data_IF_645205494147
#
_entry.id   IF_645205494147
#
_cell.length_a   1.000
_cell.length_b   1.000
_cell.length_c   1.000
_cell.angle_alpha   90.00
_cell.angle_beta   90.00
_cell.angle_gamma   90.00
#
_symmetry.space_group_name_H-M   'P 1'
#
loop_
_entity.id
_entity.type
_entity.pdbx_description
1 polymer ?
#
# COMPACT_ATOMS: atom_id res chain seq x y z
N UNK A 1 6.09 2.89 -19.52
CA UNK A 1 6.28 3.88 -19.28
C UNK A 1 6.00 4.06 -17.69
N UNK A 2 6.76 4.16 -16.93
CA UNK A 2 6.26 3.85 -15.16
C UNK A 2 4.86 4.93 -15.14
N UNK A 3 3.73 4.59 -14.55
CA UNK A 3 2.82 5.42 -14.33
C UNK A 3 3.00 6.38 -13.06
N UNK A 4 3.65 5.22 -12.13
CA UNK A 4 4.27 6.43 -10.85
C UNK A 4 5.60 5.95 -10.84
N UNK A 5 6.24 6.72 -10.23
CA UNK A 5 8.01 6.55 -9.87
C UNK A 5 8.26 7.22 -8.80
N UNK A 6 8.91 6.40 -7.89
CA UNK A 6 8.93 6.98 -6.41
C UNK A 6 10.71 7.02 -6.24
N UNK A 7 11.38 7.75 -6.15
CA UNK A 7 13.05 7.66 -6.19
C UNK A 7 13.33 8.51 -5.22
N UNK A 8 13.85 7.81 -4.36
CA UNK A 8 14.76 8.46 -3.27
C UNK A 8 14.02 9.13 -2.08
N UNK A 9 12.64 8.18 -2.19
CA UNK A 9 12.01 9.39 -0.75
C UNK A 9 12.36 9.06 0.58
N UNK A 10 12.04 10.21 1.14
CA UNK A 10 12.45 9.84 2.70
C UNK A 10 11.48 11.01 3.28
N UNK A 11 11.01 10.18 4.34
CA UNK A 11 9.43 11.09 5.19
C UNK A 11 10.09 10.76 6.50
N UNK A 12 10.03 11.89 7.53
CA UNK A 12 10.94 11.85 9.00
C UNK A 12 9.43 12.57 9.45
N UNK A 13 9.43 12.14 11.11
CA UNK A 13 8.82 12.53 11.74
C UNK A 13 9.74 13.06 12.85
N UNK A 14 9.85 14.63 13.16
CA UNK A 14 10.04 15.32 14.27
C UNK A 14 9.50 14.72 15.57
N UNK A 15 9.93 13.94 16.73
CA UNK A 15 9.79 13.81 17.70
C UNK A 15 10.65 14.57 19.10
N UNK A 16 9.83 14.02 19.96
CA UNK A 16 11.09 15.00 21.42
C UNK A 16 11.97 13.81 21.73
N UNK A 17 11.70 12.38 21.51
CA UNK A 17 12.99 11.38 21.50
C UNK A 17 14.06 11.45 20.35
N UNK A 18 13.81 12.53 18.98
CA UNK A 18 14.80 12.55 18.26
C UNK A 18 13.43 12.43 16.77
N UNK A 19 14.52 12.59 15.64
CA UNK A 19 13.77 12.33 14.10
C UNK A 19 13.77 11.03 14.43
N UNK A 20 12.24 10.64 13.39
CA UNK A 20 11.99 9.16 13.35
C UNK A 20 12.03 9.26 11.56
N UNK A 21 12.99 8.50 11.06
CA UNK A 21 13.48 8.00 9.51
C UNK A 21 12.21 7.08 9.32
N UNK A 22 11.05 7.59 9.01
CA UNK A 22 9.67 6.09 9.05
C UNK A 22 9.96 5.91 7.25
N UNK A 23 10.52 6.46 6.19
CA UNK A 23 10.57 6.05 5.26
C UNK A 23 12.15 6.68 4.70
N UNK A 24 13.11 5.93 4.03
CA UNK A 24 14.22 6.62 3.78
C UNK A 24 14.66 6.01 2.81
N UNK A 25 14.85 6.36 1.69
CA UNK A 25 15.94 5.98 0.44
C UNK A 25 14.67 5.65 -0.33
N UNK A 26 13.75 4.98 -0.72
CA UNK A 26 12.73 4.29 -0.76
C UNK A 26 12.36 4.46 -2.67
N UNK A 27 12.81 3.25 -3.17
CA UNK A 27 12.67 4.08 -4.89
C UNK A 27 11.66 2.39 -5.55
N UNK A 28 10.72 2.75 -6.13
CA UNK A 28 9.89 2.19 -6.83
C UNK A 28 9.75 2.59 -7.36
N UNK A 29 9.21 2.04 -9.16
CA UNK A 29 8.52 2.11 -10.19
C UNK A 29 6.75 1.49 -10.33
N UNK A 30 5.69 1.89 -10.86
CA UNK A 30 4.31 0.79 -10.69
C UNK A 30 3.86 1.21 -12.54
N UNK A 31 4.14 0.23 -13.20
CA UNK A 31 3.86 0.39 -14.86
C UNK A 31 1.81 0.27 -14.98
N UNK A 32 1.46 1.17 -16.01
CA UNK A 32 0.22 0.92 -16.45
C UNK A 32 -0.38 -0.67 -16.19
N UNK A 33 -2.01 -0.28 -15.32
CA UNK A 33 -2.56 -2.03 -15.19
C UNK A 33 -1.45 -2.76 -14.57
N UNK A 34 -0.41 -2.47 -13.78
CA UNK A 34 0.43 -3.48 -12.60
C UNK A 34 -0.14 -3.44 -11.16
N UNK A 35 -0.53 -4.41 -10.68
CA UNK A 35 -0.39 -4.48 -8.74
C UNK A 35 1.12 -5.13 -8.60
N UNK A 36 1.36 -3.88 -7.53
CA UNK A 36 2.88 -3.57 -7.01
C UNK A 36 2.41 -4.17 -5.27
N UNK A 37 2.72 -4.94 -4.91
CA UNK A 37 2.85 -5.24 -3.59
C UNK A 37 3.81 -4.39 -3.02
N UNK A 38 3.22 -4.24 -2.04
CA UNK A 38 4.06 -3.45 -0.69
C UNK A 38 3.99 -4.08 0.62
N UNK A 39 4.89 -4.88 1.27
CA UNK A 39 4.99 -5.75 2.57
C UNK A 39 5.91 -5.54 3.35
N UNK A 40 5.75 -5.92 4.20
CA UNK A 40 6.69 -5.79 5.65
C UNK A 40 6.10 -5.85 6.62
N UNK A 41 6.69 -6.09 8.13
CA UNK A 41 6.15 -5.34 9.33
C UNK A 41 5.51 -4.35 9.57
N UNK A 42 4.43 -4.84 10.73
CA UNK A 42 4.23 -3.46 10.93
C UNK A 42 4.96 -2.32 11.58
N UNK A 43 4.84 -1.31 11.20
CA UNK A 43 5.13 0.30 11.89
C UNK A 43 6.94 0.53 10.89
N UNK A 44 6.95 -0.66 9.82
CA UNK A 44 7.54 -0.68 8.79
C UNK A 44 7.98 0.47 7.96
N UNK A 45 6.87 1.42 7.85
CA UNK A 45 7.00 2.72 6.72
C UNK A 45 6.02 2.24 5.92
N UNK A 46 4.97 1.18 5.65
CA UNK A 46 4.08 0.59 4.26
C UNK A 46 3.02 2.04 4.04
N UNK A 47 2.41 2.70 5.22
CA UNK A 47 1.20 3.21 5.19
C UNK A 47 1.94 5.03 5.70
N UNK A 48 2.99 4.91 5.55
CA UNK A 48 3.82 6.38 5.40
C UNK A 48 4.20 6.69 4.06
N UNK A 49 4.42 5.77 3.37
CA UNK A 49 4.75 5.51 2.16
C UNK A 49 3.79 6.27 0.95
N UNK A 50 2.33 5.29 1.37
CA UNK A 50 1.02 5.42 0.56
C UNK A 50 0.66 6.95 1.15
N UNK A 51 0.96 7.47 2.90
CA UNK A 51 0.96 9.14 2.91
C UNK A 51 1.64 10.19 2.09
N UNK A 52 2.57 9.37 2.26
CA UNK A 52 3.90 10.42 1.37
C UNK A 52 3.30 10.57 -0.26
N UNK A 53 3.29 9.48 -0.98
CA UNK A 53 2.38 9.72 -2.17
C UNK A 53 1.45 10.66 -2.40
N UNK A 54 0.49 10.52 -1.39
CA UNK A 54 -0.68 11.16 -1.38
C UNK A 54 -0.63 12.82 -0.89
N UNK A 55 0.53 13.03 -0.37
CA UNK A 55 0.87 13.89 0.42
C UNK A 55 -0.01 14.33 1.63
N UNK A 56 -0.46 13.23 2.25
CA UNK A 56 -1.33 13.62 3.31
C UNK A 56 -0.58 13.30 4.43
N UNK A 57 0.89 13.17 4.75
CA UNK A 57 1.83 12.88 5.76
C UNK A 57 0.82 13.89 6.72
N UNK A 58 0.72 13.25 8.54
CA UNK A 58 0.36 14.66 9.16
C UNK A 58 1.77 15.44 9.64
N UNK A 59 1.55 16.38 10.46
CA UNK A 59 2.28 16.98 11.32
C UNK A 59 2.69 16.41 12.52
N UNK A 60 3.48 16.21 13.19
CA UNK A 60 4.92 16.77 12.70
C UNK A 60 6.18 16.07 11.17
N UNK A 61 5.40 15.33 10.65
CA UNK A 61 5.78 14.53 9.48
C UNK A 61 5.95 15.14 8.36
N UNK A 62 7.37 14.81 7.48
CA UNK A 62 7.43 15.52 6.30
C UNK A 62 7.91 14.84 5.48
N UNK A 63 7.70 15.24 4.06
CA UNK A 63 8.38 14.73 2.93
C UNK A 63 10.27 15.50 3.21
N UNK A 64 11.28 14.72 3.32
CA UNK A 64 12.38 15.57 3.65
C UNK A 64 13.20 15.82 2.15
N UNK A 65 13.13 14.46 0.70
CA UNK A 65 13.83 14.23 -0.03
C UNK A 65 13.25 13.03 -0.92
N UNK A 66 13.64 13.23 -2.11
CA UNK A 66 13.16 12.22 -3.44
C UNK A 66 12.50 12.84 -3.98
N UNK A 67 11.73 12.39 -5.09
CA UNK A 67 10.68 12.75 -6.07
C UNK A 67 9.25 11.86 -6.13
N UNK A 68 8.22 11.85 -6.40
CA UNK A 68 7.00 11.54 -6.68
C UNK A 68 6.64 12.04 -8.07
N UNK A 69 6.71 10.81 -9.36
CA UNK A 69 6.56 11.25 -10.65
C UNK A 69 5.10 10.37 -10.52
N UNK A 70 3.91 11.33 -11.34
CA UNK A 70 3.16 10.62 -11.66
C UNK A 70 3.27 10.88 -13.31
N UNK A 71 2.78 9.73 -13.95
CA UNK A 71 2.89 10.14 -15.29
C UNK A 71 4.20 11.31 -16.32
N UNK A 72 5.43 11.25 -15.11
CA UNK A 72 6.39 12.01 -15.36
C UNK A 72 6.32 13.68 -14.61
N UNK A 73 5.03 14.01 -13.88
CA UNK A 73 4.64 14.95 -13.61
C UNK A 73 5.27 14.72 -11.89
N UNK A 74 6.24 15.81 -11.46
CA UNK A 74 6.42 15.90 -10.06
C UNK A 74 5.15 16.24 -8.91
N UNK A 75 5.21 15.07 -8.48
CA UNK A 75 3.69 15.62 -6.94
C UNK A 75 4.12 16.44 -5.78
N UNK A 76 5.39 16.39 -5.94
CA UNK A 76 5.99 16.96 -4.74
C UNK A 76 6.00 18.57 -5.01
N UNK A 77 6.18 18.93 -6.19
CA UNK A 77 5.75 20.02 -6.44
C UNK A 77 5.03 20.84 -6.80
N UNK A 78 3.46 20.06 -6.47
CA UNK A 78 2.44 20.60 -7.05
C UNK A 78 1.69 21.44 -6.16
N UNK A 79 1.43 22.40 -5.93
CA UNK A 79 0.38 23.66 -4.89
C UNK A 79 -0.70 22.75 -4.48
N UNK A 80 -1.04 23.00 -3.22
CA UNK A 80 -2.30 22.44 -2.97
C UNK A 80 -3.50 22.47 -3.71
N UNK A 81 -3.66 23.42 -4.42
CA UNK A 81 -4.49 22.72 -5.52
C UNK A 81 -4.32 22.17 -6.71
N UNK A 82 -3.17 21.88 -6.76
CA UNK A 82 -3.33 20.90 -8.76
C UNK A 82 -3.27 19.38 -7.39
N UNK A 83 -2.72 19.48 -6.27
CA UNK A 83 -2.99 18.27 -5.28
C UNK A 83 -3.91 17.74 -5.67
N UNK A 84 -5.04 18.50 -4.73
CA UNK A 84 -6.62 18.32 -5.17
C UNK A 84 -7.48 17.86 -6.27
N UNK A 85 -6.76 18.37 -7.31
CA UNK A 85 -7.35 18.16 -9.06
C UNK A 85 -6.44 16.63 -8.97
N UNK A 86 -5.47 16.24 -8.79
CA UNK A 86 -5.06 14.96 -8.66
C UNK A 86 -5.25 13.70 -7.81
N UNK A 87 -5.78 14.12 -6.49
CA UNK A 87 -6.20 13.28 -5.54
C UNK A 87 -7.74 12.50 -6.02
N UNK A 88 -8.15 11.62 -5.87
CA UNK A 88 -9.43 10.74 -6.42
C UNK A 88 -9.75 10.88 -7.95
N UNK A 89 -9.18 11.99 -9.00
CA UNK A 89 -9.63 11.71 -10.41
C UNK A 89 -8.49 10.98 -10.69
N UNK A 90 -6.89 11.13 -10.32
CA UNK A 90 -5.73 10.09 -10.64
C UNK A 90 -5.37 9.20 -10.16
N UNK A 91 -5.22 9.31 -8.19
CA UNK A 91 -4.65 8.47 -7.75
C UNK A 91 -6.24 8.73 -6.93
N UNK A 92 -6.46 7.31 -6.67
CA UNK A 92 -6.98 7.49 -5.13
C UNK A 92 -6.83 6.33 -4.12
N UNK A 93 -7.43 6.65 -3.07
CA UNK A 93 -6.73 5.86 -1.61
C UNK A 93 -8.21 5.31 -0.70
N UNK A 94 -7.62 3.39 -1.04
CA UNK A 94 -8.50 2.88 0.11
C UNK A 94 -7.49 2.73 1.59
N UNK A 95 -8.56 3.72 2.69
CA UNK A 95 -7.53 3.51 3.74
C UNK A 95 -8.11 1.96 4.50
N UNK A 96 -7.16 2.13 5.39
CA UNK A 96 -7.42 0.71 6.16
C UNK A 96 -8.53 0.39 7.66
N UNK A 97 -8.96 1.62 7.57
CA UNK A 97 -10.02 1.49 8.34
C UNK A 97 -11.74 2.32 8.00
N UNK A 98 -12.07 1.85 6.95
CA UNK A 98 -13.57 2.71 6.90
C UNK A 98 -14.18 3.77 7.86
N UNK A 99 -14.10 3.27 8.83
CA UNK A 99 -15.10 4.15 9.74
C UNK A 99 -14.45 5.20 10.14
N UNK A 100 -12.85 5.65 9.73
CA UNK A 100 -12.39 7.08 9.62
C UNK A 100 -12.15 7.54 8.35
N UNK A 101 -12.26 6.68 7.22
CA UNK A 101 -12.27 7.20 5.90
C UNK A 101 -14.03 8.26 5.42
N UNK A 102 -15.02 7.71 6.09
CA UNK A 102 -16.55 7.67 5.98
C UNK A 102 -17.11 8.54 6.80
N UNK A 103 -17.39 9.54 6.26
CA UNK A 103 -17.89 10.97 7.08
C UNK A 103 -19.15 10.25 7.93
N UNK A 104 -19.81 10.24 9.00
CA UNK A 104 -20.83 9.39 9.97
C UNK A 104 -22.16 10.61 9.79
N UNK A 105 -22.11 11.42 9.25
CA UNK A 105 -23.48 12.52 9.04
C UNK A 105 -23.59 12.68 7.80
N UNK A 106 -23.09 12.26 6.99
CA UNK A 106 -23.53 12.10 5.62
C UNK A 106 -24.21 11.01 4.92
N UNK A 107 -25.25 10.58 4.30
CA UNK A 107 -25.04 9.43 3.59
C UNK A 107 -23.88 8.69 2.44
N UNK A 108 -23.85 7.56 2.29
CA UNK A 108 -23.04 6.84 1.87
C UNK A 108 -23.09 7.73 0.17
N UNK A 109 -24.28 7.26 -0.79
CA UNK A 109 -24.46 7.87 -1.68
C UNK A 109 -24.14 9.40 -1.84
N UNK A 110 -24.26 10.08 -1.10
CA UNK A 110 -23.89 11.49 -0.68
C UNK A 110 -22.67 12.28 -0.70
N UNK A 111 -21.75 10.99 -0.01
CA UNK A 111 -20.43 10.98 0.06
C UNK A 111 -19.67 10.71 -1.66
N UNK A 112 -20.07 9.71 -2.14
CA UNK A 112 -19.72 9.07 -3.38
C UNK A 112 -20.47 10.01 -4.39
N UNK A 113 -21.47 10.99 -4.51
CA UNK A 113 -21.82 11.75 -5.51
C UNK A 113 -20.92 13.08 -5.41
N UNK A 114 -20.24 13.71 -4.50
CA UNK A 114 -20.05 14.63 -3.43
C UNK A 114 -18.42 14.56 -4.38
N UNK A 115 -18.13 13.83 -3.84
CA UNK A 115 -16.25 13.10 -5.13
C UNK A 115 -16.59 12.81 -6.68
N UNK A 116 -17.60 12.67 -6.90
CA UNK A 116 -17.99 12.83 -8.69
C UNK A 116 -17.79 13.98 -8.83
N UNK A 117 -18.65 14.88 -8.37
CA UNK A 117 -18.99 16.09 -8.61
C UNK A 117 -18.20 17.41 -8.46
N UNK A 118 -17.15 16.49 -7.18
CA UNK A 118 -15.46 17.64 -7.16
C UNK A 118 -14.43 17.48 -8.68
N UNK A 119 -14.46 16.33 -9.07
CA UNK A 119 -13.75 15.62 -10.34
C UNK A 119 -14.35 15.88 -11.74
N UNK A 120 -15.33 15.28 -11.72
CA UNK A 120 -16.37 15.25 -13.16
C UNK A 120 -16.94 16.23 -13.71
N UNK A 121 -17.46 17.13 -12.24
CA UNK A 121 -18.74 17.85 -12.43
C UNK A 121 -19.96 17.64 -12.76
N UNK A 122 -20.92 18.17 -13.36
CA UNK A 122 -22.52 17.73 -13.70
C UNK A 122 -23.27 18.23 -12.57
N UNK A 123 -24.34 17.26 -12.97
CA UNK A 123 -25.48 17.92 -11.81
C UNK A 123 -26.06 16.50 -10.75
N UNK A 124 -26.45 17.72 -9.52
CA UNK A 124 -26.78 17.05 -8.98
C UNK A 124 -27.53 15.33 -8.63
N UNK A 125 -28.06 15.33 -9.62
CA UNK A 125 -29.21 13.74 -10.14
C UNK A 125 -28.27 12.84 -10.76
N UNK A 126 -27.04 13.59 -11.45
CA UNK A 126 -26.42 12.58 -12.80
C UNK A 126 -25.29 11.82 -11.49
N UNK A 127 -25.06 12.69 -10.86
CA UNK A 127 -23.40 12.43 -9.59
C UNK A 127 -24.25 11.10 -8.55
N UNK A 128 -25.15 11.90 -8.15
CA UNK A 128 -26.32 10.58 -7.45
C UNK A 128 -26.41 9.20 -8.35
N UNK A 129 -26.92 9.15 -9.52
CA UNK A 129 -26.86 7.99 -10.03
C UNK A 129 -25.60 7.16 -10.55
N UNK A 130 -24.53 8.25 -10.74
CA UNK A 130 -23.00 7.61 -10.72
C UNK A 130 -22.98 6.66 -9.44
N UNK A 131 -23.47 7.29 -8.48
CA UNK A 131 -22.94 6.85 -6.85
C UNK A 131 -23.77 5.31 -6.91
N UNK A 132 -25.09 5.49 -6.98
CA UNK A 132 -25.69 3.90 -7.26
C UNK A 132 -25.17 3.01 -8.31
N UNK A 133 -24.58 3.57 -9.35
CA UNK A 133 -23.91 2.84 -9.95
C UNK A 133 -22.93 1.90 -10.01
N UNK A 134 -21.69 2.89 -9.19
CA UNK A 134 -20.87 2.36 -8.21
C UNK A 134 -21.22 1.39 -6.89
N UNK A 135 -22.29 1.53 -6.64
CA UNK A 135 -22.53 0.83 -5.30
C UNK A 135 -22.82 -0.47 -6.06
N UNK A 136 -23.15 -0.26 -7.24
CA UNK A 136 -23.83 -1.86 -7.84
C UNK A 136 -22.56 -2.68 -8.61
N UNK A 137 -21.68 -1.96 -8.71
CA UNK A 137 -20.14 -2.17 -9.13
C UNK A 137 -19.40 -2.63 -8.14
N UNK A 138 -19.50 -2.60 -7.14
CA UNK A 138 -18.84 -2.63 -5.75
C UNK A 138 -19.35 -4.25 -5.39
N UNK A 139 -20.70 -4.60 -6.02
CA UNK A 139 -21.56 -5.72 -5.49
C UNK A 139 -22.30 -5.00 -4.05
N UNK A 140 -22.88 -4.23 -3.82
CA UNK A 140 -24.15 -3.53 -2.71
C UNK A 140 -25.08 -4.31 -3.02
N UNK A 141 -25.48 -5.10 -1.93
CA UNK A 141 -26.98 -5.16 -2.46
C UNK A 141 -27.81 -4.10 -2.01
N UNK A 142 -29.00 -4.05 -2.85
CA UNK A 142 -29.67 -2.90 -3.23
C UNK A 142 -29.50 -1.66 -3.05
N UNK A 143 -28.42 -0.68 -4.25
CA UNK A 143 -27.56 0.20 -3.99
C UNK A 143 -28.15 1.19 -3.42
N UNK A 144 -29.51 1.47 -4.67
CA UNK A 144 -29.70 2.41 -4.40
C UNK A 144 -30.71 2.79 -2.92
N UNK A 145 -31.43 2.17 -2.11
CA UNK A 145 -31.51 1.98 -0.82
C UNK A 145 -30.38 2.22 0.18
N UNK A 146 -29.15 1.48 -0.09
CA UNK A 146 -27.58 1.69 0.47
C UNK A 146 -27.15 2.54 0.54
N UNK A 147 -27.35 3.72 -1.04
CA UNK A 147 -26.97 5.12 -1.09
C UNK A 147 -27.40 6.04 0.28
N UNK A 148 -28.87 5.50 0.57
CA UNK A 148 -29.21 6.16 1.59
C UNK A 148 -29.06 6.19 2.78
N UNK A 149 -28.46 5.23 3.27
CA UNK A 149 -28.15 4.53 4.60
C UNK A 149 -26.27 5.65 4.83
N UNK A 150 -26.53 5.73 5.86
CA UNK A 150 -25.19 6.49 6.69
C UNK A 150 -24.28 5.20 7.27
N UNK A 151 -22.91 5.71 7.24
CA UNK A 151 -21.28 4.61 7.64
C UNK A 151 -22.32 3.69 8.66
N UNK A 152 -22.90 4.28 9.89
CA UNK A 152 -23.05 3.04 10.89
C UNK A 152 -24.05 1.85 10.77
N UNK A 153 -24.66 2.84 9.99
CA UNK A 153 -25.79 1.69 9.19
C UNK A 153 -25.65 0.32 9.08
N UNK A 154 -24.44 0.33 8.11
CA UNK A 154 -23.41 -0.94 7.47
C UNK A 154 -22.76 -1.72 8.13
N UNK A 155 -22.67 -3.06 8.02
CA UNK A 155 -22.09 -3.92 8.51
C UNK A 155 -20.69 -3.54 7.48
N UNK A 156 -19.83 -3.92 8.40
CA UNK A 156 -18.17 -3.83 8.45
C UNK A 156 -17.55 -4.31 6.52
N UNK A 157 -17.93 -4.81 6.00
CA UNK A 157 -17.65 -6.00 4.77
C UNK A 157 -18.97 -4.64 3.86
N UNK A 158 -20.01 -4.11 3.91
CA UNK A 158 -20.69 -3.21 3.49
C UNK A 158 -19.96 -1.72 3.17
N UNK A 159 -19.52 -1.21 4.49
CA UNK A 159 -18.85 -0.05 4.32
C UNK A 159 -16.94 -0.42 3.75
N UNK A 160 -16.67 -1.50 3.47
CA UNK A 160 -15.26 -1.27 2.94
C UNK A 160 -15.96 -1.56 1.26
N UNK A 161 -17.20 -2.15 0.96
CA UNK A 161 -17.01 -1.75 -0.53
C UNK A 161 -17.43 -0.84 -0.79
N UNK A 162 -18.12 0.12 0.49
CA UNK A 162 -18.65 1.64 0.26
C UNK A 162 -17.50 2.71 -0.07
N UNK A 163 -16.59 2.47 0.70
CA UNK A 163 -15.13 3.21 0.81
C UNK A 163 -14.27 2.94 -0.78
N UNK A 164 -14.17 1.69 -1.14
CA UNK A 164 -14.28 1.40 -2.47
C UNK A 164 -14.88 2.09 -3.53
N UNK A 165 -16.19 2.19 -3.90
CA UNK A 165 -17.09 2.91 -4.48
C UNK A 165 -16.56 4.21 -4.53
N UNK A 166 -16.36 5.03 -3.10
CA UNK A 166 -15.96 6.49 -2.89
C UNK A 166 -14.69 6.42 -4.16
N UNK A 167 -13.99 5.79 -3.71
CA UNK A 167 -12.51 5.74 -4.08
C UNK A 167 -12.32 5.75 -5.57
N UNK A 168 -13.00 4.94 -6.39
CA UNK A 168 -13.34 4.72 -7.38
C UNK A 168 -14.03 5.38 -8.25
N UNK A 169 -15.15 6.03 -7.53
CA UNK A 169 -16.18 6.80 -8.36
C UNK A 169 -15.82 7.85 -9.42
N UNK A 170 -14.44 8.65 -8.87
CA UNK A 170 -13.84 9.40 -9.86
C UNK A 170 -13.13 8.95 -10.99
N UNK A 171 -12.91 7.38 -10.89
CA UNK A 171 -12.00 6.82 -12.08
C UNK A 171 -10.97 6.95 -12.43
N UNK A 172 -10.11 6.81 -11.03
CA UNK A 172 -8.46 7.04 -10.67
C UNK A 172 -7.76 6.03 -11.95
N UNK A 173 -6.47 6.06 -11.99
CA UNK A 173 -5.21 5.45 -12.95
C UNK A 173 -4.45 4.35 -12.05
N UNK A 174 -4.27 5.63 -10.57
CA UNK A 174 -3.90 4.35 -9.68
C UNK A 174 -4.69 4.65 -8.64
N UNK A 175 -4.77 3.02 -7.95
CA UNK A 175 -5.25 3.22 -6.13
C UNK A 175 -4.46 2.83 -5.55
N UNK A 176 -4.57 3.38 -4.44
CA UNK A 176 -3.16 2.92 -3.00
C UNK A 176 -4.68 2.20 -2.32
N UNK A 177 -4.21 1.07 -2.06
CA UNK A 177 -5.07 0.16 -0.93
C UNK A 177 -4.11 -0.14 -0.11
N UNK A 178 -4.40 0.50 1.22
CA UNK A 178 -3.94 0.66 2.61
C UNK A 178 -4.43 -0.64 3.02
N UNK A 179 -4.07 -1.61 3.52
CA UNK A 179 -4.35 -3.03 3.79
C UNK A 179 -6.33 -3.19 3.86
N UNK A 180 -6.80 -2.96 2.49
CA UNK A 180 -8.13 -3.06 2.37
C UNK A 180 -8.90 -4.14 3.05
N UNK A 181 -8.41 -5.23 3.62
CA UNK A 181 -9.43 -6.16 3.84
C UNK A 181 -8.66 -6.99 5.21
N UNK A 182 -7.71 -5.56 6.12
CA UNK A 182 -8.18 -6.10 7.04
C UNK A 182 -8.47 -6.01 7.92
N UNK A 183 -8.89 -6.50 9.48
CA UNK A 183 -10.54 -6.66 10.46
C UNK A 183 -11.45 -6.64 10.01
N UNK A 184 -11.57 -7.73 8.68
CA UNK A 184 -12.46 -8.33 8.36
C UNK A 184 -12.30 -9.74 8.63
N UNK A 185 -14.08 -10.53 8.30
CA UNK A 185 -13.63 -12.34 8.45
C UNK A 185 -13.25 -12.80 7.06
N UNK A 186 -12.56 -13.85 6.90
CA UNK A 186 -12.15 -14.51 5.95
C UNK A 186 -12.51 -14.15 4.93
N UNK A 187 -14.12 -14.96 4.94
CA UNK A 187 -14.85 -14.73 3.76
C UNK A 187 -15.11 -13.53 2.96
N UNK A 188 -15.07 -12.78 3.71
CA UNK A 188 -15.68 -10.86 3.16
C UNK A 188 -14.31 -10.42 2.77
N UNK A 189 -12.88 -10.78 3.27
CA UNK A 189 -11.75 -10.60 2.90
C UNK A 189 -11.46 -11.22 1.97
N UNK A 190 -12.15 -12.80 1.35
CA UNK A 190 -11.71 -13.02 0.06
C UNK A 190 -12.68 -12.43 -1.27
N UNK A 191 -13.70 -11.99 -0.57
CA UNK A 191 -14.42 -11.34 -1.70
C UNK A 191 -14.29 -9.94 -1.78
N UNK A 192 -13.23 -9.02 -0.90
CA UNK A 192 -13.03 -7.60 -1.37
C UNK A 192 -11.56 -8.21 -2.25
N UNK A 193 -10.75 -9.03 -2.21
CA UNK A 193 -9.69 -9.19 -2.45
C UNK A 193 -9.96 -9.85 -4.26
N UNK A 194 -11.34 -10.22 -4.37
CA UNK A 194 -11.79 -10.97 -6.26
C UNK A 194 -12.19 -9.46 -6.07
N UNK A 195 -13.15 -8.69 -6.01
CA UNK A 195 -13.73 -7.66 -6.41
C UNK A 195 -12.49 -6.03 -6.56
N UNK A 196 -12.03 -6.15 -5.87
CA UNK A 196 -10.13 -5.42 -6.21
C UNK A 196 -9.58 -5.75 -7.55
N UNK A 197 -9.26 -7.61 -7.71
CA UNK A 197 -8.90 -8.18 -9.09
C UNK A 197 -9.64 -8.05 -10.01
N UNK A 198 -10.98 -7.83 -9.88
CA UNK A 198 -12.32 -7.84 -10.62
C UNK A 198 -12.17 -6.62 -11.45
N UNK A 199 -12.01 -5.40 -10.66
CA UNK A 199 -11.97 -4.01 -10.84
C UNK A 199 -10.81 -3.32 -11.73
N UNK A 200 -10.17 -3.81 -10.83
CA UNK A 200 -8.77 -3.66 -11.83
C UNK A 200 -8.28 -4.27 -13.14
N UNK A 201 -8.71 -5.26 -13.30
CA UNK A 201 -8.63 -6.07 -14.98
C UNK A 201 -9.80 -5.16 -15.79
N UNK A 202 -11.10 -4.87 -15.21
CA UNK A 202 -12.00 -4.34 -16.18
C UNK A 202 -11.79 -2.88 -16.51
N UNK A 203 -10.65 -2.23 -15.74
CA UNK A 203 -10.20 -0.64 -16.03
C UNK A 203 -9.10 -0.41 -16.71
N UNK A 204 -8.28 -1.70 -16.40
CA UNK A 204 -6.58 -1.75 -16.65
C UNK A 204 -5.43 -1.00 -15.70
N UNK A 205 -6.25 -0.44 -14.37
CA UNK A 205 -5.84 0.46 -13.38
C UNK A 205 -4.77 -0.09 -12.89
N UNK A 206 -3.80 0.98 -12.24
CA UNK A 206 -2.63 0.18 -11.67
C UNK A 206 -3.01 0.30 -10.42
N UNK A 207 -2.52 -0.69 -9.29
CA UNK A 207 -2.29 -0.78 -7.76
C UNK A 207 -1.61 -0.70 -7.33
N UNK A 208 -1.34 -0.08 -6.20
CA UNK A 208 -0.19 -0.57 -5.03
C UNK A 208 -1.07 -1.18 -3.51
N UNK A 209 -1.28 -2.04 -3.85
CA UNK A 209 -1.15 -2.92 -2.48
C UNK A 209 -0.38 -2.76 -1.19
N UNK A 210 -0.78 -2.26 -0.40
CA UNK A 210 0.04 -2.27 1.26
C UNK A 210 -0.75 -3.52 1.54
N UNK A 211 -0.04 -4.47 2.68
CA UNK A 211 -0.53 -5.75 3.28
C UNK A 211 0.76 -6.44 3.90
N UNK A 212 0.43 -6.61 4.89
CA UNK A 212 1.35 -7.78 5.59
C UNK A 212 0.99 -9.26 5.25
N UNK A 213 0.41 -9.56 4.80
CA UNK A 213 -0.37 -11.23 3.96
C UNK A 213 0.32 -11.17 2.64
N UNK A 214 1.39 -12.19 2.73
CA UNK A 214 1.70 -12.64 1.88
C UNK A 214 1.01 -13.35 0.89
N UNK A 215 0.13 -14.11 1.32
CA UNK A 215 -1.38 -14.97 0.55
C UNK A 215 -1.94 -13.83 -0.09
N UNK A 216 -2.27 -12.98 0.45
CA UNK A 216 -3.02 -11.83 -0.66
C UNK A 216 -1.79 -11.67 -1.85
N UNK A 217 -0.52 -11.61 -1.71
CA UNK A 217 0.27 -10.88 -2.34
C UNK A 217 0.60 -11.72 -3.67
N UNK A 218 0.47 -13.29 -2.71
CA UNK A 218 0.98 -14.28 -4.19
C UNK A 218 -0.60 -14.17 -4.95
N UNK A 219 -1.67 -13.80 -4.83
CA UNK A 219 -3.09 -13.72 -5.45
C UNK A 219 -3.21 -12.86 -6.67
N UNK A 220 -3.23 -11.69 -5.85
CA UNK A 220 -3.03 -10.63 -6.76
C UNK A 220 -2.13 -9.98 -7.56
N UNK A 221 -0.94 -9.60 -7.02
CA UNK A 221 0.35 -8.70 -7.46
C UNK A 221 1.28 -9.67 -8.52
N UNK A 222 1.68 -8.67 -9.49
CA UNK A 222 2.57 -8.85 -10.45
C UNK A 222 4.04 -8.99 -9.86
N UNK A 223 4.68 -7.87 -8.99
CA UNK A 223 5.31 -7.59 -8.30
C UNK A 223 5.52 -7.31 -6.79
N UNK A 224 6.18 -7.24 -6.10
CA UNK A 224 6.43 -7.41 -4.48
C UNK A 224 7.64 -6.50 -4.21
N UNK A 225 7.41 -5.73 -3.34
CA UNK A 225 9.03 -4.75 -2.29
C UNK A 225 8.58 -5.13 -1.28
N UNK A 226 9.52 -5.77 -0.64
CA UNK A 226 9.59 -6.19 1.03
C UNK A 226 10.55 -4.99 1.33
N UNK A 227 9.47 -4.33 2.36
CA UNK A 227 10.07 -3.29 3.01
C UNK A 227 10.55 -3.65 4.51
N UNK A 228 11.43 -2.61 5.19
CA UNK A 228 12.04 -3.13 6.50
C UNK A 228 12.96 -2.14 6.96
N UNK A 229 11.96 -1.52 7.88
CA UNK A 229 12.45 -0.44 8.40
C UNK A 229 12.83 0.94 8.08
N UNK A 230 11.53 1.12 6.69
CA UNK A 230 11.63 2.19 6.06
C UNK A 230 12.62 2.21 4.62
N UNK A 231 13.11 0.86 4.38
CA UNK A 231 13.87 0.45 3.79
C UNK A 231 13.48 -0.75 2.24
N UNK A 232 13.32 -0.60 1.13
CA UNK A 232 12.85 -1.66 0.13
C UNK A 232 14.30 -2.43 0.71
N UNK A 233 13.96 -4.03 1.17
CA UNK A 233 14.89 -5.15 0.87
C UNK A 233 14.93 -6.22 -0.27
N UNK A 234 13.91 -6.07 -0.73
CA UNK A 234 14.02 -6.91 -2.06
C UNK A 234 13.17 -6.89 -2.54
N UNK A 235 12.92 -6.75 -4.19
CA UNK A 235 11.85 -6.48 -4.83
C UNK A 235 12.11 -7.38 -6.43
N UNK A 236 10.92 -8.36 -6.38
CA UNK A 236 11.31 -9.17 -7.82
C UNK A 236 9.23 -9.39 -8.52
N UNK A 237 9.80 -10.37 -8.98
CA UNK A 237 7.95 -10.54 -9.61
C UNK A 237 7.38 -11.70 -8.33
N UNK A 238 6.47 -11.95 -8.19
CA UNK A 238 5.88 -12.47 -6.96
C UNK A 238 6.34 -14.20 -6.80
N UNK A 239 6.16 -14.55 -8.15
CA UNK A 239 6.75 -15.98 -8.63
C UNK A 239 8.05 -16.02 -7.68
N UNK A 240 9.15 -15.55 -8.34
CA UNK A 240 10.59 -15.12 -7.34
C UNK A 240 10.90 -14.75 -6.35
N UNK A 241 9.75 -14.62 -5.44
CA UNK A 241 10.25 -13.77 -3.91
C UNK A 241 9.72 -15.44 -3.47
N UNK A 242 8.76 -15.88 -3.92
CA UNK A 242 8.08 -17.30 -2.71
C UNK A 242 8.99 -18.65 -3.31
N UNK A 243 9.91 -18.64 -4.81
CA UNK A 243 10.20 -19.46 -4.97
C UNK A 243 11.71 -19.70 -4.61
N UNK A 244 12.28 -18.23 -4.62
CA UNK A 244 13.85 -17.99 -4.52
C UNK A 244 14.21 -16.81 -3.84
N UNK A 245 13.45 -16.75 -2.60
CA UNK A 245 13.99 -15.45 -2.28
C UNK A 245 15.15 -15.28 -1.71
N UNK A 246 15.81 -14.29 -2.10
CA UNK A 246 17.25 -13.52 -1.82
C UNK A 246 17.21 -13.45 -0.53
N UNK A 247 16.29 -12.03 -0.31
CA UNK A 247 17.18 -11.34 1.53
C UNK A 247 16.82 -12.53 2.95
N UNK A 248 17.63 -12.06 3.81
CA UNK A 248 17.33 -13.35 4.83
C UNK A 248 15.85 -13.05 5.62
N UNK A 249 15.74 -11.55 5.56
CA UNK A 249 14.34 -10.88 5.75
C UNK A 249 13.06 -11.57 5.42
N UNK A 250 13.17 -11.48 4.23
CA UNK A 250 12.12 -12.37 3.31
C UNK A 250 11.95 -13.80 3.33
N UNK A 251 13.17 -14.32 3.29
CA UNK A 251 13.08 -15.61 3.97
C UNK A 251 12.76 -16.25 5.28
N UNK A 252 12.76 -14.95 6.08
CA UNK A 252 12.05 -15.43 7.74
C UNK A 252 10.91 -15.36 7.30
N UNK A 253 10.20 -13.79 6.70
CA UNK A 253 8.92 -13.86 6.95
C UNK A 253 8.07 -14.92 5.90
N UNK A 254 8.99 -15.62 5.09
CA UNK A 254 7.98 -17.10 4.47
C UNK A 254 7.49 -17.97 5.22
N UNK A 255 8.94 -18.02 5.75
CA UNK A 255 9.23 -19.29 7.21
C UNK A 255 8.03 -18.74 8.06
N UNK A 256 7.17 -18.04 8.29
CA UNK A 256 6.35 -17.63 9.35
C UNK A 256 5.34 -17.96 8.74
N UNK A 257 5.05 -18.05 7.47
CA UNK A 257 3.31 -18.55 6.35
C UNK A 257 3.05 -20.56 7.47
N UNK A 258 2.16 -20.15 7.88
CA UNK A 258 1.16 -21.71 7.48
C UNK A 258 1.91 -22.55 6.62
N UNK A 259 2.12 -23.38 6.87
CA UNK A 259 2.76 -24.49 5.51
C UNK A 259 1.74 -25.96 6.14
N UNK A 260 0.52 -26.34 5.15
CA UNK A 260 -0.06 -27.99 5.53
C UNK A 260 1.56 -29.13 5.70
N UNK A 261 2.28 -28.47 5.57
CA UNK A 261 3.57 -30.15 5.90
C UNK A 261 3.90 -29.59 7.80
N UNK A 262 3.61 -28.38 7.90
CA UNK A 262 4.41 -28.11 9.12
C UNK A 262 2.79 -28.21 10.68
N UNK A 263 1.78 -28.74 10.02
CA UNK A 263 0.63 -28.75 10.94
C UNK A 263 0.97 -29.41 11.97
N UNK A 264 0.72 -29.12 13.27
CA UNK A 264 1.37 -29.28 14.42
C UNK A 264 2.60 -28.84 15.69
N UNK A 265 3.48 -28.30 14.41
CA UNK A 265 4.54 -27.70 14.71
C UNK A 265 4.49 -26.14 15.43
N UNK A 266 5.30 -25.61 16.08
CA UNK A 266 4.98 -24.35 16.44
C UNK A 266 5.34 -23.47 14.99
N UNK A 267 5.17 -22.56 15.35
CA UNK A 267 4.88 -21.42 14.32
C UNK A 267 5.96 -20.90 14.24
N UNK A 268 7.12 -20.66 13.15
CA UNK A 268 8.14 -20.12 13.19
C UNK A 268 8.61 -18.28 13.53
N UNK A 269 9.35 -18.02 14.18
CA UNK A 269 9.16 -16.34 14.18
C UNK A 269 10.43 -15.80 14.15
N UNK A 270 10.35 -14.63 13.19
CA UNK A 270 11.66 -13.70 13.10
C UNK A 270 12.14 -13.10 14.61
N UNK A 271 13.44 -14.17 14.77
CA UNK A 271 13.95 -13.38 16.60
C UNK A 271 14.35 -11.75 16.62
N UNK A 272 13.80 -11.30 17.60
CA UNK A 272 14.40 -10.45 17.93
C UNK A 272 13.08 -9.24 17.66
N UNK A 273 13.15 -8.16 17.87
CA UNK A 273 12.50 -6.79 17.77
C UNK A 273 12.73 -5.82 16.38
N UNK A 274 11.96 -5.28 15.79
CA UNK A 274 12.79 -4.01 14.74
C UNK A 274 13.10 -3.10 15.27
N UNK A 275 14.28 -2.65 14.46
CA UNK A 275 14.96 -1.46 14.63
C UNK A 275 14.47 -0.42 15.52
N UNK A 276 14.46 0.74 16.40
CA UNK A 276 14.29 2.10 16.72
C UNK A 276 14.94 2.77 15.44
N UNK A 277 13.45 4.00 14.73
CA UNK A 277 13.60 4.03 13.53
C UNK A 277 14.42 5.84 13.92
N UNK A 278 14.67 6.02 15.37
CA UNK A 278 15.03 7.65 15.79
C UNK A 278 16.92 6.97 15.89
N UNK A 279 16.97 5.65 15.83
CA UNK A 279 18.50 5.32 15.95
C UNK A 279 19.47 4.19 14.98
N UNK A 280 18.52 4.32 13.74
CA UNK A 280 19.20 3.93 12.50
C UNK A 280 20.34 3.95 12.37
N UNK A 281 21.09 2.91 12.63
CA UNK A 281 22.66 3.19 12.12
C UNK A 281 23.06 3.17 10.49
N UNK A 282 24.57 3.11 10.58
CA UNK A 282 25.16 3.12 9.06
C UNK A 282 24.61 2.26 8.45
N UNK A 283 24.47 1.26 9.01
CA UNK A 283 24.51 -0.18 8.49
C UNK A 283 23.01 -1.06 7.95
N UNK A 284 23.33 -2.42 8.10
CA UNK A 284 22.37 -2.79 7.19
C UNK A 284 21.05 -3.13 8.44
N UNK A 285 19.88 -2.05 8.66
CA UNK A 285 18.76 -2.22 8.94
C UNK A 285 17.95 -4.04 10.20
N UNK A 286 18.52 -4.76 9.08
CA UNK A 286 17.97 -6.10 9.35
C UNK A 286 19.14 -7.26 10.40
N UNK A 287 20.48 -6.37 10.05
CA UNK A 287 21.97 -6.69 10.54
C UNK A 287 21.42 -7.08 12.15
N UNK A 288 20.84 -6.77 13.25
CA UNK A 288 20.45 -7.33 14.74
C UNK A 288 19.83 -8.39 14.45
N UNK A 289 18.78 -8.82 13.67
CA UNK A 289 18.43 -10.13 13.44
C UNK A 289 18.11 -11.12 12.25
N UNK A 290 19.94 -10.70 11.96
CA UNK A 290 20.15 -11.58 10.40
C UNK A 290 21.06 -12.16 11.18
N UNK A 291 20.83 -14.03 10.83
CA UNK A 291 21.84 -15.04 11.20
C UNK A 291 22.70 -15.12 10.45
N UNK A 292 22.80 -14.44 9.34
CA UNK A 292 23.99 -14.62 8.34
C UNK A 292 24.54 -13.17 8.37
N UNK A 293 24.43 -12.27 9.55
CA UNK A 293 25.23 -10.83 9.55
C UNK A 293 26.62 -10.83 9.30
N UNK A 294 26.98 -10.14 8.39
CA UNK A 294 28.47 -10.09 8.68
C UNK A 294 28.89 -8.53 9.01
N UNK A 295 30.18 -8.32 9.74
CA UNK A 295 30.78 -7.15 9.99
C UNK A 295 29.89 -6.20 9.27
N UNK A 296 30.59 -6.37 7.70
CA UNK A 296 30.41 -5.02 6.75
C UNK A 296 29.08 -4.72 7.04
N UNK A 297 27.74 -5.83 7.14
CA UNK A 297 26.67 -5.38 7.43
C UNK A 297 26.50 -4.82 8.12
N UNK A 298 27.58 -4.26 9.67
CA UNK A 298 26.90 -3.79 10.98
C UNK A 298 27.49 -2.10 10.21
N UNK A 299 28.55 -1.85 9.67
CA UNK A 299 29.07 -0.52 8.97
C UNK A 299 28.05 -0.02 7.67
N UNK A 300 28.17 -0.76 6.81
CA UNK A 300 27.48 -0.46 5.52
C UNK A 300 26.61 -0.50 4.96
N UNK A 301 25.75 0.07 4.40
CA UNK A 301 24.26 -0.11 4.11
C UNK A 301 24.77 -0.56 2.91
N UNK A 302 23.74 -1.76 2.51
CA UNK A 302 23.58 -2.29 1.17
C UNK A 302 22.71 -1.34 0.19
N UNK A 303 23.25 -1.74 -1.16
CA UNK A 303 22.29 -0.72 -2.18
C UNK A 303 21.54 -1.97 -2.20
N UNK A 304 20.19 -1.27 -2.77
CA UNK A 304 19.38 -2.30 -3.51
C UNK A 304 19.77 -2.71 -5.39
N UNK A 305 20.14 -3.57 -5.74
CA UNK A 305 21.03 -3.85 -6.98
C UNK A 305 20.17 -4.91 -7.58
N UNK A 306 20.09 -4.85 -8.91
CA UNK A 306 19.78 -6.09 -9.27
C UNK A 306 20.73 -7.47 -9.49
N UNK A 307 20.32 -8.56 -8.98
CA UNK A 307 21.62 -9.55 -8.54
C UNK A 307 20.73 -10.74 -9.46
N UNK A 308 19.87 -10.76 -10.30
CA UNK A 308 19.13 -11.53 -11.22
C UNK A 308 18.30 -10.75 -12.09
N UNK A 309 17.92 -11.08 -13.22
CA UNK A 309 16.44 -10.06 -14.33
C UNK A 309 15.68 -10.01 -13.71
N UNK A 310 15.41 -8.79 -13.44
CA UNK A 310 13.81 -8.14 -12.67
C UNK A 310 14.22 -8.66 -11.31
N UNK A 311 15.03 -9.47 -10.26
CA UNK A 311 15.31 -9.58 -8.98
C UNK A 311 16.36 -8.61 -8.18
N UNK A 312 15.99 -7.63 -7.32
CA UNK A 312 16.83 -6.59 -7.09
C UNK A 312 16.67 -6.86 -5.00
N UNK A 313 17.91 -6.98 -4.33
CA UNK A 313 17.95 -7.24 -3.64
C UNK A 313 19.11 -6.15 -2.72
N UNK A 314 18.63 -5.88 -1.53
CA UNK A 314 19.40 -4.99 -0.76
C UNK A 314 20.67 -5.73 0.37
N UNK A 315 21.66 -6.85 -0.13
CA UNK A 315 22.05 -7.79 0.77
C UNK A 315 23.45 -8.04 -0.11
N UNK A 316 24.29 -7.89 0.54
CA UNK A 316 25.92 -8.26 0.52
C UNK A 316 26.22 -9.81 0.82
N UNK A 317 25.46 -10.46 1.19
CA UNK A 317 25.35 -11.73 1.95
C UNK A 317 25.18 -12.89 0.95
N UNK A 318 23.96 -12.25 -0.48
CA UNK A 318 23.01 -13.09 -1.32
C UNK A 318 24.35 -13.55 -2.50
N UNK A 319 24.82 -14.62 -2.56
CA UNK A 319 25.58 -15.08 -3.75
C UNK A 319 24.50 -15.43 -4.72
N UNK A 320 24.92 -14.75 -6.32
CA UNK A 320 24.43 -15.01 -7.35
C UNK A 320 24.12 -16.67 -7.51
#
# INVERSE_FOLDING_TARGET
MALLAVEGLRTQFATSGGTVRAVDGLSFAIERGEVLGLVGESGCGKSVTSLSIMRLVPPPGRVTAGRILLDGDDLLDKDAEAMRRVRGARIAMVFQEPMTALNPVFSIGDQIAAAVRAHEGGGRRAAWERAVEMLDRVQVPSPRERARDYPHQLSGGLRQRAMIALALAPGPQLLIADEPATALDVTIQAQILDLLRRLQADRGMAVLLITHDLGVVAELCHRVAIIYAGRIVEMAPVAKIFEEPLHPYTRGLLRCLPHPSRFGQPLSSIEGAPPDLRQAGAGCRFAPRCPLALESCRRDEPALDERRPGHFVACPVVSV
#
